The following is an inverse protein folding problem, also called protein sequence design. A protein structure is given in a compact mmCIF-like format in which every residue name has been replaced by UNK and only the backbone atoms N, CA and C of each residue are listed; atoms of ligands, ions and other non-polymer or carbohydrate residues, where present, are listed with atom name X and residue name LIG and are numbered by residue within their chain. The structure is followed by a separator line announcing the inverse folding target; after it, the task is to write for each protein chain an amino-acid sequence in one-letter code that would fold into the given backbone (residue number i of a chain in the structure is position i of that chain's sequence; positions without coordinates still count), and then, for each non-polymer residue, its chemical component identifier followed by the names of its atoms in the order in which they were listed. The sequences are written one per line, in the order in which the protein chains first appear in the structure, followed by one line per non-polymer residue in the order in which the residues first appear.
data_IF_616136475556
#
_entry.id   IF_616136475556
#
_cell.length_a   1.000
_cell.length_b   1.000
_cell.length_c   1.000
_cell.angle_alpha   90.00
_cell.angle_beta   90.00
_cell.angle_gamma   90.00
#
_symmetry.space_group_name_H-M   'P 1'
#
loop_
_entity.id
_entity.type
_entity.pdbx_description
1 polymer ?
#
# COMPACT_ATOMS: atom_id res chain seq x y z
N UNK A 1 5.14 -19.46 -9.81
CA UNK A 1 3.90 -18.21 -10.09
C UNK A 1 2.86 -17.37 -9.49
N UNK A 2 2.93 -16.27 -9.06
CA UNK A 2 1.86 -15.67 -8.44
C UNK A 2 1.06 -14.36 -9.12
N UNK A 3 -0.18 -14.33 -9.03
CA UNK A 3 -1.36 -13.64 -10.07
C UNK A 3 -2.07 -12.47 -8.79
N UNK A 4 -2.02 -10.92 -9.16
CA UNK A 4 -2.66 -9.82 -8.68
C UNK A 4 -3.72 -9.61 -9.43
N UNK A 5 -4.78 -9.86 -9.00
CA UNK A 5 -5.78 -9.25 -9.64
C UNK A 5 -6.08 -7.12 -9.33
N UNK A 6 -5.83 -6.41 -10.09
CA UNK A 6 -5.52 -5.01 -10.34
C UNK A 6 -7.39 -4.29 -9.50
N UNK A 7 -7.15 -4.00 -8.09
CA UNK A 7 -8.76 -3.52 -8.10
C UNK A 7 -8.89 -1.83 -8.22
N UNK A 8 -9.78 -1.28 -7.81
CA UNK A 8 -10.21 0.00 -7.86
C UNK A 8 -9.13 1.04 -7.39
N UNK A 9 -8.33 0.47 -6.32
CA UNK A 9 -7.20 1.15 -5.62
C UNK A 9 -6.48 1.32 -6.13
N UNK A 10 -5.86 -0.04 -7.25
CA UNK A 10 -4.25 -0.17 -7.70
C UNK A 10 -4.26 0.30 -9.19
N UNK A 11 -5.70 0.86 -9.79
CA UNK A 11 -5.24 1.16 -11.20
C UNK A 11 -5.16 2.47 -10.96
N UNK A 12 -4.41 2.86 -12.57
CA UNK A 12 -3.94 4.32 -12.94
C UNK A 12 -2.52 4.52 -12.49
N UNK A 13 -1.77 3.32 -11.69
CA UNK A 13 -0.24 3.11 -11.62
C UNK A 13 0.45 2.52 -12.72
N UNK A 14 1.41 3.08 -12.52
CA UNK A 14 2.36 2.51 -13.37
C UNK A 14 3.03 1.13 -13.16
N UNK A 15 3.29 0.27 -13.82
CA UNK A 15 3.62 -1.09 -13.65
C UNK A 15 4.59 -1.26 -12.81
N UNK A 16 5.67 -0.99 -12.90
CA UNK A 16 6.75 -0.40 -11.79
C UNK A 16 6.79 0.11 -10.46
N UNK A 17 5.66 1.03 -10.53
CA UNK A 17 5.50 1.18 -9.21
C UNK A 17 4.74 0.34 -8.04
N UNK A 18 3.61 0.23 -9.29
CA UNK A 18 2.77 -1.15 -8.31
C UNK A 18 3.42 -1.96 -7.71
N UNK A 19 4.52 -3.01 -8.91
CA UNK A 19 5.16 -3.64 -7.98
C UNK A 19 5.88 -3.36 -6.93
N UNK A 20 6.70 -2.67 -7.19
CA UNK A 20 7.71 -1.67 -6.17
C UNK A 20 7.19 -2.43 -4.62
N UNK A 21 5.15 -1.34 -4.48
CA UNK A 21 4.91 -1.36 -3.60
C UNK A 21 4.64 -2.24 -2.99
N UNK A 22 4.01 -3.45 -3.96
CA UNK A 22 3.54 -4.71 -3.88
C UNK A 22 4.62 -5.63 -2.81
N UNK A 23 5.61 -5.22 -3.54
CA UNK A 23 6.96 -6.15 -3.11
C UNK A 23 7.73 -5.60 -2.70
N UNK A 24 7.53 -4.59 -1.85
CA UNK A 24 9.15 -4.17 -0.88
C UNK A 24 10.82 -4.85 -0.81
N UNK A 25 10.63 -5.92 -0.70
CA UNK A 25 11.42 -6.93 -0.39
C UNK A 25 12.06 -6.61 -2.03
N UNK A 26 11.95 -6.72 -3.42
CA UNK A 26 12.39 -6.72 -4.03
C UNK A 26 12.99 -5.69 -4.99
N UNK A 27 14.47 -5.97 -5.31
CA UNK A 27 15.38 -4.33 -5.50
C UNK A 27 14.77 -3.77 -6.88
N UNK A 28 14.91 -2.95 -6.49
CA UNK A 28 14.77 -1.80 -8.09
C UNK A 28 15.46 -2.21 -8.86
N UNK A 29 16.83 -2.54 -8.98
CA UNK A 29 17.72 -3.29 -10.18
C UNK A 29 17.05 -4.65 -10.58
N UNK A 30 16.75 -5.46 -9.71
CA UNK A 30 16.26 -6.31 -9.83
C UNK A 30 14.78 -6.49 -10.68
N UNK A 31 13.82 -5.90 -10.35
CA UNK A 31 12.38 -5.35 -10.86
C UNK A 31 12.55 -4.94 -12.18
N UNK A 32 13.49 -4.43 -12.64
CA UNK A 32 13.68 -3.65 -13.92
C UNK A 32 14.15 -4.79 -14.97
N UNK A 33 15.02 -5.30 -14.09
CA UNK A 33 15.75 -6.74 -15.08
C UNK A 33 14.74 -7.81 -14.95
N UNK A 34 13.80 -8.27 -14.18
CA UNK A 34 12.61 -9.40 -14.48
C UNK A 34 11.53 -8.30 -15.63
N UNK A 35 11.39 -7.38 -15.79
CA UNK A 35 10.50 -6.49 -16.59
C UNK A 35 11.09 -6.91 -17.92
N UNK A 36 12.15 -6.71 -18.04
CA UNK A 36 13.13 -6.48 -19.44
C UNK A 36 12.86 -7.89 -19.78
N UNK A 37 13.37 -8.83 -18.69
CA UNK A 37 12.81 -10.33 -19.23
C UNK A 37 11.74 -10.94 -19.21
N UNK A 38 10.39 -10.28 -19.45
CA UNK A 38 9.32 -10.46 -19.28
C UNK A 38 8.70 -11.64 -18.67
N UNK A 39 9.08 -11.38 -17.03
CA UNK A 39 8.86 -12.41 -16.42
C UNK A 39 7.48 -11.51 -15.43
N UNK A 40 6.98 -10.58 -15.42
CA UNK A 40 6.22 -10.26 -15.33
C UNK A 40 5.36 -9.60 -16.35
N UNK A 41 4.04 -9.91 -16.08
CA UNK A 41 3.06 -10.15 -17.36
C UNK A 41 1.64 -9.31 -16.88
N UNK A 42 1.45 -8.53 -17.94
CA UNK A 42 0.03 -8.07 -17.88
C UNK A 42 -0.87 -8.50 -18.51
N UNK A 43 -2.37 -9.11 -18.01
CA UNK A 43 -3.07 -10.09 -18.72
C UNK A 43 -2.34 -11.18 -19.95
N UNK A 44 -1.34 -11.80 -19.41
CA UNK A 44 -0.43 -12.90 -20.39
C UNK A 44 0.53 -12.42 -21.12
N UNK A 45 0.79 -11.27 -21.09
CA UNK A 45 1.82 -10.21 -22.17
C UNK A 45 2.52 -9.43 -21.63
N UNK A 46 4.12 -9.78 -21.76
CA UNK A 46 4.93 -8.79 -21.30
C UNK A 46 4.89 -7.40 -21.56
N UNK A 47 5.01 -6.48 -20.92
CA UNK A 47 4.86 -5.29 -21.07
C UNK A 47 5.97 -4.25 -20.54
N UNK A 48 5.93 -3.05 -20.78
CA UNK A 48 7.14 -1.58 -20.44
C UNK A 48 6.59 -1.55 -18.98
N UNK A 49 8.07 -1.13 -18.34
CA UNK A 49 7.84 -0.61 -16.58
C UNK A 49 6.72 0.88 -16.65
N UNK A 50 6.75 1.52 -17.73
CA UNK A 50 5.66 2.82 -17.88
C UNK A 50 3.84 2.28 -17.93
N UNK A 51 3.68 1.35 -18.43
CA UNK A 51 2.52 1.02 -18.69
C UNK A 51 1.22 1.13 -17.27
N UNK A 52 0.56 2.14 -17.71
CA UNK A 52 -0.84 1.86 -16.45
C UNK A 52 -1.32 0.93 -16.88
N UNK A 53 -1.66 0.62 -15.15
CA UNK A 53 -2.87 -0.79 -14.83
C UNK A 53 -4.60 0.13 -14.65
N UNK A 54 -5.24 -1.14 -15.61
CA UNK A 54 -6.30 -0.81 -15.39
C UNK A 54 -6.69 -1.66 -13.99
N UNK A 55 -8.05 -1.43 -13.76
CA UNK A 55 -8.82 -2.46 -13.02
C UNK A 55 -9.37 -3.60 -13.91
N UNK A 56 -9.25 -4.33 -13.23
CA UNK A 56 -9.59 -6.11 -13.63
C UNK A 56 -8.21 -6.36 -14.34
N UNK A 57 -7.07 -5.96 -14.84
CA UNK A 57 -5.59 -6.38 -15.29
C UNK A 57 -5.57 -7.57 -14.17
N UNK A 58 -4.64 -8.45 -15.03
CA UNK A 58 -4.30 -9.77 -14.58
C UNK A 58 -2.84 -9.81 -14.41
N UNK A 59 -2.25 -9.04 -13.23
CA UNK A 59 -0.84 -9.39 -12.97
C UNK A 59 -0.06 -10.24 -13.03
N UNK A 60 0.77 -11.37 -13.40
CA UNK A 60 1.34 -12.24 -13.64
C UNK A 60 2.91 -12.22 -13.39
N UNK A 61 3.31 -12.87 -12.09
CA UNK A 61 5.04 -12.38 -11.80
C UNK A 61 5.42 -13.80 -11.64
N UNK A 62 6.43 -14.22 -12.30
CA UNK A 62 7.43 -15.28 -12.42
C UNK A 62 8.47 -14.90 -11.77
N UNK A 63 8.43 -14.80 -10.22
CA UNK A 63 9.68 -14.63 -9.84
C UNK A 63 9.73 -15.44 -8.52
N UNK A 64 11.09 -15.22 -7.91
CA UNK A 64 11.03 -16.22 -6.55
C UNK A 64 10.01 -15.93 -5.85
N UNK A 65 9.42 -16.79 -4.63
CA UNK A 65 8.60 -16.81 -3.76
C UNK A 65 9.16 -16.27 -2.58
N UNK A 66 10.62 -16.11 -2.05
CA UNK A 66 10.82 -14.83 -1.21
C UNK A 66 10.81 -13.25 -1.34
N UNK A 67 10.82 -13.03 -2.37
CA UNK A 67 9.93 -11.65 -2.56
C UNK A 67 8.61 -10.99 -2.75
N UNK A 68 7.90 -11.89 -2.20
CA UNK A 68 6.09 -11.97 -1.82
C UNK A 68 6.05 -12.10 -0.23
N UNK A 69 7.54 -12.26 1.01
CA UNK A 69 7.18 -11.98 1.71
C UNK A 69 7.31 -10.46 2.32
N UNK A 70 5.94 -10.04 2.96
CA UNK A 70 5.93 -8.91 3.40
C UNK A 70 6.91 -8.89 4.49
N UNK A 71 7.82 -7.64 4.67
CA UNK A 71 8.65 -7.19 5.91
C UNK A 71 7.18 -7.82 7.35
N UNK A 72 7.94 -8.28 8.33
CA UNK A 72 7.10 -8.30 9.81
C UNK A 72 7.26 -6.73 9.73
N UNK A 73 6.85 -5.65 9.45
CA UNK A 73 6.29 -4.59 9.87
C UNK A 73 5.21 -5.03 10.98
N UNK A 74 4.99 -4.76 12.25
CA UNK A 74 4.35 -4.94 13.25
C UNK A 74 3.27 -4.32 13.14
N UNK A 75 2.18 -4.72 12.51
CA UNK A 75 1.18 -3.89 12.52
C UNK A 75 0.09 -2.83 13.65
N UNK A 76 1.39 -2.02 13.96
CA UNK A 76 1.31 -0.96 15.24
C UNK A 76 -0.26 -0.50 15.01
N UNK A 77 -0.87 -0.45 13.87
CA UNK A 77 -1.86 0.16 14.13
C UNK A 77 -2.93 -0.43 14.79
N UNK A 78 -2.95 -1.50 14.77
CA UNK A 78 -4.00 -3.00 15.24
C UNK A 78 -3.78 -2.10 16.91
N UNK A 79 -2.54 -1.85 17.94
CA UNK A 79 -2.67 -2.08 19.16
C UNK A 79 -3.19 -0.46 19.20
N UNK A 80 -4.05 0.66 18.37
CA UNK A 80 -5.03 1.33 18.70
C UNK A 80 -6.44 0.95 18.54
N UNK A 81 -6.58 0.29 19.93
CA UNK A 81 -8.28 -0.07 19.54
C UNK A 81 -8.97 1.12 20.21
N UNK A 82 -9.02 2.46 20.27
CA UNK A 82 -10.13 3.86 20.18
C UNK A 82 -9.23 4.93 19.16
N UNK A 83 -9.48 4.65 18.32
CA UNK A 83 -8.80 5.45 17.59
C UNK A 83 -9.49 7.27 17.93
N UNK A 84 -8.53 8.51 18.18
CA UNK A 84 -8.90 9.45 18.44
C UNK A 84 -8.35 10.17 17.64
N UNK A 85 -9.66 10.85 16.18
CA UNK A 85 -9.72 11.38 15.54
C UNK A 85 -10.48 12.64 15.46
N UNK A 86 -10.27 13.75 15.15
CA UNK A 86 -11.08 14.70 15.07
C UNK A 86 -11.42 15.26 13.85
N UNK A 87 -12.49 14.44 13.10
CA UNK A 87 -12.58 14.58 11.85
C UNK A 87 -13.41 15.62 11.41
N UNK A 88 -12.55 16.10 10.22
CA UNK A 88 -13.48 17.87 9.76
C UNK A 88 -14.12 17.35 9.03
N UNK A 89 -13.89 16.55 8.02
CA UNK A 89 -14.50 15.67 6.49
C UNK A 89 -13.84 14.76 6.13
N UNK A 90 -15.25 13.23 5.58
CA UNK A 90 -14.43 12.57 5.18
C UNK A 90 -15.69 12.42 4.13
N UNK A 91 -15.15 11.69 2.87
CA UNK A 91 -15.70 10.82 2.31
C UNK A 91 -14.85 9.29 1.53
N UNK A 92 -15.16 9.19 0.21
CA UNK A 92 -14.84 7.99 -0.34
C UNK A 92 -13.10 7.73 -0.36
N UNK A 93 -12.61 8.80 -0.58
CA UNK A 93 -11.18 9.44 -1.19
C UNK A 93 -10.67 9.84 0.16
N UNK A 94 -11.17 11.13 0.86
CA UNK A 94 -10.32 11.52 1.36
C UNK A 94 -11.05 11.72 3.02
N UNK A 95 -10.35 12.05 3.78
CA UNK A 95 -10.23 11.76 5.41
C UNK A 95 -9.56 13.63 5.63
N UNK A 96 -10.24 14.45 5.94
CA UNK A 96 -9.53 15.60 6.71
C UNK A 96 -9.81 15.62 8.27
N UNK A 97 -8.84 15.40 9.04
CA UNK A 97 -8.78 15.41 10.17
C UNK A 97 -7.87 16.52 10.88
N UNK A 98 -8.41 17.43 11.84
CA UNK A 98 -7.61 18.34 12.80
C UNK A 98 -6.77 17.25 14.01
N UNK A 99 -5.42 17.51 13.48
CA UNK A 99 -4.37 16.84 14.11
C UNK A 99 -4.21 17.68 15.46
N UNK A 100 -4.70 17.17 16.92
CA UNK A 100 -4.24 17.76 18.04
C UNK A 100 -2.68 17.73 18.61
N UNK A 101 -2.34 19.08 19.07
CA UNK A 101 -0.89 19.84 18.70
C UNK A 101 0.04 18.36 19.99
N UNK A 102 1.07 18.26 19.94
CA UNK A 102 2.12 17.22 19.93
C UNK A 102 1.61 16.03 19.96
N UNK A 103 0.67 15.47 19.04
CA UNK A 103 0.75 14.38 18.51
C UNK A 103 1.84 14.35 17.21
N UNK A 104 2.10 12.85 17.16
CA UNK A 104 3.26 12.81 15.86
C UNK A 104 2.78 12.17 14.81
N UNK A 105 2.80 12.70 13.40
CA UNK A 105 2.54 12.19 12.29
C UNK A 105 2.43 11.02 11.77
N UNK A 106 4.05 10.51 11.78
CA UNK A 106 4.55 9.43 11.92
C UNK A 106 5.85 8.96 12.85
N UNK A 107 5.41 7.44 12.77
CA UNK A 107 6.34 6.65 13.75
C UNK A 107 7.92 7.75 14.10
N UNK A 108 8.50 8.00 15.38
CA UNK A 108 9.52 8.50 15.04
C UNK A 108 10.28 7.68 16.37
N UNK A 109 11.50 8.07 17.16
CA UNK A 109 12.13 7.38 18.01
C UNK A 109 11.70 7.74 19.02
N UNK A 110 11.22 8.47 19.53
CA UNK A 110 10.25 8.35 20.84
C UNK A 110 9.09 8.30 20.68
N UNK A 111 8.08 7.77 20.00
CA UNK A 111 6.34 7.06 19.31
C UNK A 111 6.48 6.70 18.67
N UNK A 112 5.83 5.56 18.64
CA UNK A 112 5.73 4.60 17.64
C UNK A 112 4.55 4.04 17.45
N UNK A 113 3.72 4.13 18.34
CA UNK A 113 2.58 3.47 18.02
C UNK A 113 1.45 4.76 18.31
N UNK A 114 1.54 5.97 18.91
CA UNK A 114 0.47 7.18 19.27
C UNK A 114 0.44 8.22 18.23
N UNK A 115 0.61 7.58 16.80
CA UNK A 115 1.14 8.58 15.67
C UNK A 115 -0.03 8.43 15.18
N UNK A 116 -1.00 10.03 14.30
CA UNK A 116 -1.51 10.18 13.41
C UNK A 116 -2.13 9.20 12.45
N UNK A 117 -0.88 8.52 11.73
CA UNK A 117 -1.25 7.36 10.82
C UNK A 117 -1.39 6.14 11.60
N UNK A 118 -1.35 5.93 12.62
CA UNK A 118 -1.81 4.65 13.05
C UNK A 118 -3.34 4.65 13.25
N UNK A 119 -3.65 5.82 14.40
CA UNK A 119 -5.11 6.25 14.46
C UNK A 119 -6.02 6.51 13.00
N UNK A 120 -5.58 6.72 12.02
CA UNK A 120 -6.18 6.82 11.01
C UNK A 120 -6.22 5.65 10.09
N UNK A 121 -5.09 4.71 10.50
CA UNK A 121 -5.50 3.05 9.93
C UNK A 121 -6.00 2.42 10.90
N UNK A 122 -6.19 2.04 11.86
CA UNK A 122 -7.14 1.59 12.81
C UNK A 122 -8.41 2.24 12.68
N UNK A 123 -8.91 3.55 12.38
CA UNK A 123 -10.11 4.12 12.19
C UNK A 123 -10.54 3.22 11.12
N UNK A 124 -9.94 3.28 10.02
CA UNK A 124 -10.15 2.88 8.38
C UNK A 124 -11.00 1.10 9.08
N UNK A 125 -9.79 0.80 9.55
CA UNK A 125 -9.73 -0.67 9.40
C UNK A 125 -11.16 -1.55 10.34
N UNK A 126 -11.82 -0.42 11.23
CA UNK A 126 -12.47 -0.97 11.99
C UNK A 126 -13.62 -0.36 11.61
N UNK A 127 -13.85 0.35 10.57
CA UNK A 127 -14.93 0.54 9.42
C UNK A 127 -15.15 -0.30 8.70
N UNK A 128 -13.68 -1.03 8.42
CA UNK A 128 -13.99 -2.11 7.38
C UNK A 128 -13.66 -1.45 5.96
N UNK A 129 -13.06 -0.06 5.91
CA UNK A 129 -12.93 0.11 4.51
C UNK A 129 -11.69 0.36 4.16
N UNK A 130 -10.69 -0.44 5.14
CA UNK A 130 -9.33 -0.77 4.77
C UNK A 130 -9.00 -1.89 5.30
N UNK A 131 -8.59 -2.63 4.62
CA UNK A 131 -7.61 -3.72 5.66
C UNK A 131 -6.33 -4.08 4.32
N UNK A 132 -5.29 -4.58 5.35
CA UNK A 132 -3.74 -4.76 4.59
C UNK A 132 -3.49 -5.86 3.94
N UNK A 133 -4.33 -7.15 4.63
CA UNK A 133 -4.59 -8.34 4.05
C UNK A 133 -5.55 -8.36 2.55
N UNK A 134 -6.10 -7.75 2.19
CA UNK A 134 -7.18 -7.04 1.19
C UNK A 134 -6.73 -6.72 0.07
N UNK A 135 -5.41 -5.50 0.63
CA UNK A 135 -5.58 -4.81 -0.39
C UNK A 135 -3.77 -5.16 -1.05
N UNK A 136 -3.49 -4.99 -2.71
CA UNK A 136 -2.46 -5.36 -3.00
C UNK A 136 -0.93 -4.25 -2.40
N UNK A 137 -1.62 -3.04 -2.80
CA UNK A 137 -0.78 -1.91 -2.55
C UNK A 137 -0.52 -0.35 -2.09
N UNK A 138 -2.46 -0.39 -1.57
CA UNK A 138 -2.75 0.70 -1.14
C UNK A 138 -2.31 0.62 0.51
N UNK A 139 -2.92 1.87 0.85
CA UNK A 139 -2.68 2.09 2.30
C UNK A 139 -2.82 3.18 2.28
N UNK A 140 -3.69 3.83 3.61
CA UNK A 140 -3.64 5.31 4.11
C UNK A 140 -2.32 5.86 4.01
N UNK A 141 -2.51 7.56 3.24
CA UNK A 141 -1.36 8.09 3.19
C UNK A 141 -1.81 9.12 3.79
N UNK A 142 -0.75 10.22 4.40
CA UNK A 142 -1.10 11.58 4.73
C UNK A 142 -0.38 12.90 3.26
N UNK A 143 -1.31 13.18 2.95
CA UNK A 143 -0.80 14.60 1.82
C UNK A 143 0.39 15.30 2.11
N UNK A 144 -0.05 15.94 3.66
CA UNK A 144 0.91 16.44 4.25
C UNK A 144 1.09 16.45 5.52
N UNK A 145 2.07 17.36 5.93
CA UNK A 145 2.43 17.32 7.67
C UNK A 145 1.84 18.45 8.34
#
# INVERSE_FOLDING_TARGET
MREFTIGKNDAGQRLDRFVAKSLPLLPPTLLQKYIRLKRIKVNGKGSKRDVRLETGDILQLYINDEFFDKPNEENLFLTVFKPQLNIVYEDENLLLVDKRPGMSVHADETEKVNTLINHIQAYLYQKREWNPKWENAFAPALCNR
#
